data_IF_482257708910
#
_entry.id   IF_482257708910
#
_cell.length_a   1.000
_cell.length_b   1.000
_cell.length_c   1.000
_cell.angle_alpha   90.00
_cell.angle_beta   90.00
_cell.angle_gamma   90.00
#
_symmetry.space_group_name_H-M   'P 1'
#
loop_
_entity.id
_entity.type
_entity.pdbx_description
1 polymer ?
#
# COMPACT_ATOMS: atom_id res chain seq x y z
N UNK A 1 5.90 -26.13 -8.08
CA UNK A 1 7.01 -25.41 -9.08
C UNK A 1 7.60 -24.36 -7.89
N UNK A 2 8.93 -24.68 -8.01
CA UNK A 2 9.69 -23.61 -7.26
C UNK A 2 9.48 -22.44 -7.35
N UNK A 3 9.53 -21.36 -6.49
CA UNK A 3 9.14 -20.26 -5.99
C UNK A 3 10.44 -19.41 -6.15
N UNK A 4 11.04 -18.66 -6.67
CA UNK A 4 11.94 -17.96 -6.94
C UNK A 4 11.52 -16.48 -6.41
N UNK A 5 11.66 -15.36 -5.19
CA UNK A 5 11.66 -13.97 -4.81
C UNK A 5 12.99 -13.43 -5.38
N UNK A 6 12.25 -12.03 -6.18
CA UNK A 6 13.17 -11.48 -6.88
C UNK A 6 13.01 -10.09 -6.10
N UNK A 7 13.66 -9.19 -5.85
CA UNK A 7 13.69 -7.74 -5.49
C UNK A 7 14.02 -6.85 -7.09
N UNK A 8 13.18 -6.08 -7.49
CA UNK A 8 13.18 -4.95 -7.93
C UNK A 8 13.96 -3.57 -7.73
N UNK A 9 13.92 -2.24 -9.13
CA UNK A 9 13.68 -0.93 -8.43
C UNK A 9 12.43 -0.53 -7.95
N UNK A 10 12.75 0.07 -6.54
CA UNK A 10 11.61 0.58 -5.97
C UNK A 10 11.14 1.63 -6.65
N UNK A 11 10.14 2.06 -8.11
CA UNK A 11 9.84 3.07 -8.56
C UNK A 11 8.68 2.56 -8.84
N UNK A 12 7.92 3.94 -8.95
CA UNK A 12 6.32 3.84 -9.60
C UNK A 12 6.43 5.68 -10.89
N UNK A 13 5.90 5.33 -12.13
CA UNK A 13 5.56 6.21 -12.73
C UNK A 13 4.14 6.39 -13.06
N UNK A 14 3.96 7.45 -12.95
CA UNK A 14 3.03 8.11 -13.96
C UNK A 14 2.89 9.28 -14.99
N UNK A 15 2.03 8.16 -16.12
CA UNK A 15 2.31 8.60 -17.27
C UNK A 15 1.36 9.24 -17.83
N UNK A 16 1.29 10.48 -18.14
CA UNK A 16 -0.16 11.48 -18.46
C UNK A 16 0.19 12.24 -20.45
N UNK A 17 -0.58 12.64 -20.82
CA UNK A 17 -0.55 13.01 -22.23
C UNK A 17 0.38 14.29 -22.46
N UNK A 18 0.87 15.11 -20.78
CA UNK A 18 1.63 15.86 -20.95
C UNK A 18 3.02 15.93 -20.37
N UNK A 19 2.80 15.22 -18.96
CA UNK A 19 4.03 14.95 -18.63
C UNK A 19 4.61 13.57 -17.91
N UNK A 20 5.99 12.75 -17.61
CA UNK A 20 5.84 11.81 -17.35
C UNK A 20 6.39 11.99 -15.45
N UNK A 21 5.70 11.24 -14.73
CA UNK A 21 6.15 11.80 -13.16
C UNK A 21 6.75 10.66 -12.80
N UNK A 22 8.02 10.59 -12.47
CA UNK A 22 8.59 9.26 -11.68
C UNK A 22 9.05 9.34 -9.98
N UNK A 23 8.58 8.42 -9.64
CA UNK A 23 9.12 8.38 -8.22
C UNK A 23 9.97 7.44 -7.71
N UNK A 24 11.26 7.50 -7.11
CA UNK A 24 11.76 6.07 -6.94
C UNK A 24 12.58 6.02 -5.58
N UNK A 25 12.96 5.03 -5.15
CA UNK A 25 13.89 5.24 -4.15
C UNK A 25 15.06 4.30 -3.98
N UNK A 26 16.13 4.10 -3.62
CA UNK A 26 16.74 3.16 -3.02
C UNK A 26 16.01 2.08 -2.01
N UNK A 27 16.69 0.73 -2.14
CA UNK A 27 15.72 -0.17 -1.80
C UNK A 27 15.72 0.15 -0.08
N UNK A 28 17.09 0.50 0.50
CA UNK A 28 17.34 0.84 1.72
C UNK A 28 17.57 1.75 2.11
N UNK A 29 16.89 3.05 1.26
CA UNK A 29 17.28 4.34 1.32
C UNK A 29 15.91 4.75 2.16
N UNK A 30 15.52 5.67 2.38
CA UNK A 30 14.99 6.64 2.98
C UNK A 30 14.60 7.91 1.99
N UNK A 31 15.66 8.47 1.44
CA UNK A 31 14.98 9.56 0.57
C UNK A 31 14.94 8.99 -1.05
N UNK A 32 13.37 9.47 -1.46
CA UNK A 32 12.93 9.68 -2.80
C UNK A 32 13.45 10.55 -3.18
N UNK A 33 13.58 9.85 -4.86
CA UNK A 33 13.96 11.28 -5.86
C UNK A 33 12.52 10.80 -6.60
N UNK A 34 11.89 12.31 -6.55
CA UNK A 34 10.70 12.81 -7.89
C UNK A 34 11.20 13.65 -9.32
N UNK A 35 10.82 12.95 -10.66
CA UNK A 35 11.68 13.48 -11.99
C UNK A 35 10.18 13.63 -12.38
N UNK A 36 10.21 14.91 -12.88
CA UNK A 36 9.24 15.48 -13.80
C UNK A 36 9.70 16.18 -15.07
N UNK A 37 9.13 16.21 -16.06
CA UNK A 37 9.24 16.30 -17.18
C UNK A 37 9.48 18.38 -17.30
N UNK A 38 10.74 18.80 -18.13
CA UNK A 38 10.99 19.87 -17.50
C UNK A 38 11.47 20.57 -16.32
N UNK A 39 11.45 19.97 -15.53
CA UNK A 39 11.69 20.16 -14.14
C UNK A 39 12.84 19.95 -12.90
N UNK A 40 14.15 19.97 -12.65
CA UNK A 40 14.39 19.28 -11.68
C UNK A 40 14.29 18.48 -10.61
N UNK A 41 14.93 17.41 -10.43
CA UNK A 41 15.06 16.77 -9.90
C UNK A 41 14.93 17.42 -7.94
N UNK A 42 13.63 16.43 -7.26
CA UNK A 42 13.30 16.67 -6.33
C UNK A 42 13.65 15.85 -5.27
N UNK A 43 14.15 16.10 -3.79
CA UNK A 43 14.23 15.02 -2.87
C UNK A 43 12.99 14.92 -1.82
N UNK A 44 12.66 13.73 -1.10
CA UNK A 44 11.46 13.50 -0.71
C UNK A 44 11.77 12.52 0.02
N UNK A 45 11.40 12.70 1.81
CA UNK A 45 11.41 11.89 3.07
C UNK A 45 10.46 10.75 2.47
N UNK A 46 11.12 9.78 2.33
CA UNK A 46 9.90 8.75 1.69
C UNK A 46 10.73 6.88 2.99
N UNK A 47 10.62 7.58 4.20
CA UNK A 47 11.31 6.18 4.90
C UNK A 47 10.18 5.04 4.72
N UNK A 48 10.68 3.94 5.00
CA UNK A 48 9.78 2.46 5.17
C UNK A 48 9.45 2.54 6.10
N UNK A 49 7.75 2.25 6.16
CA UNK A 49 7.15 2.74 7.61
C UNK A 49 7.08 0.88 7.82
N UNK A 50 7.04 1.13 9.18
CA UNK A 50 7.35 -0.09 10.18
C UNK A 50 5.81 -0.94 10.11
N UNK A 51 6.17 -2.60 9.31
CA UNK A 51 4.93 -3.46 9.96
C UNK A 51 4.11 -2.72 10.33
N UNK A 52 3.60 -2.64 11.72
CA UNK A 52 3.02 -2.40 12.88
C UNK A 52 2.34 -1.42 12.63
N UNK A 53 2.97 -0.11 11.77
CA UNK A 53 2.60 1.35 11.19
C UNK A 53 1.41 0.62 10.42
N UNK A 54 1.62 -0.01 9.04
CA UNK A 54 1.06 -0.30 8.28
C UNK A 54 -0.29 -1.33 8.72
N UNK A 55 -0.08 -2.10 9.42
CA UNK A 55 -0.84 -2.95 10.36
C UNK A 55 -2.15 -1.82 10.79
N UNK A 56 -1.48 -0.97 11.59
CA UNK A 56 -2.40 0.37 12.51
C UNK A 56 -3.13 0.90 11.69
N UNK A 57 -2.77 1.18 10.89
CA UNK A 57 -3.37 2.39 9.54
C UNK A 57 -4.46 1.18 9.10
N UNK A 58 -3.82 0.44 8.37
CA UNK A 58 -5.32 -0.88 7.96
C UNK A 58 -6.20 -0.91 8.79
N UNK A 59 -6.19 -1.24 9.94
CA UNK A 59 -7.15 -1.61 11.44
C UNK A 59 -8.20 -0.39 11.22
N UNK A 60 -7.33 0.85 11.35
CA UNK A 60 -8.45 1.82 11.39
C UNK A 60 -9.25 2.07 10.07
N UNK A 61 -8.59 1.68 8.66
CA UNK A 61 -9.56 2.11 7.74
C UNK A 61 -10.49 0.45 7.24
N UNK A 62 -10.66 -0.09 8.26
CA UNK A 62 -11.60 -1.33 8.15
C UNK A 62 -12.72 -0.88 8.20
N UNK A 63 -13.53 -1.07 7.40
CA UNK A 63 -15.48 -0.46 7.59
C UNK A 63 -15.55 -1.78 7.69
N UNK A 64 -17.15 -1.19 8.66
CA UNK A 64 -18.05 -2.12 9.07
C UNK A 64 -18.19 -3.56 8.23
N UNK A 65 -17.91 -4.43 8.90
CA UNK A 65 -17.99 -5.91 8.45
C UNK A 65 -19.73 -6.09 8.73
N UNK A 66 -20.30 -5.87 7.44
CA UNK A 66 -22.25 -6.11 7.05
C UNK A 66 -22.31 -7.67 7.10
N UNK A 67 -21.40 -8.59 6.79
CA UNK A 67 -21.74 -10.06 6.28
C UNK A 67 -21.51 -10.58 7.79
N UNK A 68 -20.55 -10.51 8.61
CA UNK A 68 -20.20 -11.40 9.94
C UNK A 68 -21.19 -10.17 10.68
N UNK A 69 -22.02 -9.12 10.66
CA UNK A 69 -23.03 -8.35 11.48
C UNK A 69 -24.47 -9.26 11.21
N UNK A 70 -25.06 -9.68 9.67
CA UNK A 70 -25.87 -10.53 9.63
C UNK A 70 -26.08 -12.15 9.95
N UNK A 71 -24.59 -12.52 9.99
CA UNK A 71 -24.75 -13.78 10.34
C UNK A 71 -24.38 -13.82 12.04
N UNK A 72 -24.18 -12.81 12.67
CA UNK A 72 -24.18 -12.75 14.19
C UNK A 72 -26.12 -11.87 14.65
N UNK A 73 -26.60 -11.92 13.93
CA UNK A 73 -28.03 -11.47 13.34
C UNK A 73 -28.78 -12.83 13.43
N UNK A 74 -28.63 -13.66 12.67
CA UNK A 74 -28.98 -15.10 12.54
C UNK A 74 -28.45 -15.94 13.64
N UNK A 75 -27.92 -15.72 14.26
CA UNK A 75 -27.54 -16.61 15.64
C UNK A 75 -28.65 -17.17 16.37
N UNK A 76 -29.70 -16.26 16.72
CA UNK A 76 -31.09 -16.91 17.16
C UNK A 76 -31.69 -17.71 16.74
N UNK A 77 -31.39 -17.95 15.36
CA UNK A 77 -32.37 -18.75 14.59
C UNK A 77 -31.66 -20.19 14.98
N UNK A 78 -30.28 -20.16 15.60
CA UNK A 78 -29.62 -21.41 15.73
C UNK A 78 -30.27 -22.29 16.55
N UNK A 79 -30.49 -23.62 16.83
CA UNK A 79 -31.02 -24.65 17.49
C UNK A 79 -29.74 -25.33 17.90
N UNK A 80 -29.20 -25.48 19.17
CA UNK A 80 -28.19 -26.22 19.71
C UNK A 80 -28.98 -27.56 20.02
N UNK A 81 -28.29 -28.78 19.36
CA UNK A 81 -29.04 -30.13 19.33
C UNK A 81 -27.95 -31.08 20.05
#
# INVERSE_FOLDING_TARGET
GEVQRAVGELKVELVRASETITLSRPQEGVTATITRTAKPDALVPLARRETRECLAEDMRRLDPDEIYHEALAGLDKVVYT
#
